data_IF_202491848443
#
_entry.id   IF_202491848443
#
_cell.length_a   1.000
_cell.length_b   1.000
_cell.length_c   1.000
_cell.angle_alpha   90.00
_cell.angle_beta   90.00
_cell.angle_gamma   90.00
#
_symmetry.space_group_name_H-M   'P 1'
#
loop_
_entity.id
_entity.type
_entity.pdbx_description
1 polymer ?
#
# COMPACT_ATOMS: atom_id res chain seq x y z
N UNK A 1 -80.12 25.22 18.36
CA UNK A 1 -78.31 25.38 17.99
C UNK A 1 -76.93 24.67 18.58
N UNK A 2 -76.06 24.54 18.29
CA UNK A 2 -74.85 23.92 18.19
C UNK A 2 -74.59 22.61 18.84
N UNK A 3 -73.83 21.51 17.67
CA UNK A 3 -73.10 21.09 17.91
C UNK A 3 -71.62 20.46 18.95
N UNK A 4 -71.84 19.21 18.51
CA UNK A 4 -70.39 18.93 18.55
C UNK A 4 -69.61 18.51 19.45
N UNK A 5 -69.20 17.26 20.48
CA UNK A 5 -67.81 16.31 20.19
C UNK A 5 -68.12 15.63 21.00
N UNK A 6 -67.64 14.25 20.18
CA UNK A 6 -67.78 12.94 21.16
C UNK A 6 -66.01 12.55 20.96
N UNK A 7 -65.31 12.31 22.46
CA UNK A 7 -64.30 11.81 22.41
C UNK A 7 -64.54 9.82 22.78
N UNK A 8 -63.92 9.43 22.55
CA UNK A 8 -63.32 7.84 23.03
C UNK A 8 -62.14 7.23 22.92
N UNK A 9 -61.10 7.23 23.52
CA UNK A 9 -59.83 6.48 23.68
C UNK A 9 -60.16 5.33 24.45
N UNK A 10 -60.03 4.09 24.06
CA UNK A 10 -58.62 3.21 24.94
C UNK A 10 -58.90 1.71 24.34
N UNK A 11 -57.62 0.84 24.54
CA UNK A 11 -57.39 -0.54 24.21
C UNK A 11 -58.22 -1.55 24.73
N UNK A 12 -57.95 -2.77 24.78
CA UNK A 12 -57.14 -3.38 23.99
C UNK A 12 -58.18 -5.11 23.31
N UNK A 13 -57.02 -5.65 22.44
CA UNK A 13 -56.94 -6.98 22.67
C UNK A 13 -56.49 -7.92 22.28
N UNK A 14 -55.93 -8.98 22.35
CA UNK A 14 -54.28 -9.47 21.91
C UNK A 14 -54.81 -10.78 21.17
N UNK A 15 -53.44 -10.91 20.49
CA UNK A 15 -53.43 -12.17 18.89
C UNK A 15 -52.38 -12.67 19.32
N UNK A 16 -52.47 -14.00 18.87
CA UNK A 16 -51.29 -15.09 19.06
C UNK A 16 -50.24 -14.57 18.49
N UNK A 17 -49.02 -15.27 18.25
CA UNK A 17 -48.25 -15.50 17.75
C UNK A 17 -48.19 -16.61 16.67
N UNK A 18 -47.84 -16.33 15.04
CA UNK A 18 -47.77 -17.25 14.08
C UNK A 18 -46.33 -17.88 14.29
N UNK A 19 -46.52 -19.06 13.73
CA UNK A 19 -45.02 -20.25 13.97
C UNK A 19 -44.24 -19.42 12.75
N UNK A 20 -43.30 -19.47 12.95
CA UNK A 20 -42.46 -19.12 12.13
C UNK A 20 -41.63 -20.53 11.71
N UNK A 21 -42.02 -21.29 10.40
CA UNK A 21 -41.64 -22.55 9.62
C UNK A 21 -39.54 -21.44 9.51
N UNK A 22 -38.93 -22.68 10.40
CA UNK A 22 -36.97 -22.99 9.73
C UNK A 22 -36.87 -23.20 9.00
N UNK A 23 -36.52 -22.94 7.67
CA UNK A 23 -35.99 -23.99 6.76
C UNK A 23 -34.41 -24.05 7.59
N UNK A 24 -34.08 -25.40 7.39
CA UNK A 24 -32.74 -25.51 8.02
C UNK A 24 -32.12 -25.62 6.63
N UNK A 25 -30.51 -25.57 6.51
CA UNK A 25 -30.12 -25.51 4.89
C UNK A 25 -29.87 -27.00 5.12
N UNK A 26 -30.26 -27.86 3.68
CA UNK A 26 -29.28 -29.47 3.75
C UNK A 26 -27.67 -29.73 3.53
N UNK A 27 -27.47 -30.65 4.43
CA UNK A 27 -26.46 -31.15 4.18
C UNK A 27 -25.68 -31.54 3.25
N UNK A 28 -24.31 -30.42 2.46
CA UNK A 28 -24.16 -31.47 1.11
C UNK A 28 -23.05 -32.33 1.86
N UNK A 29 -23.29 -33.72 1.20
CA UNK A 29 -22.18 -34.76 1.37
C UNK A 29 -21.22 -34.31 0.78
N UNK A 30 -19.62 -34.10 0.76
CA UNK A 30 -18.28 -34.26 0.20
C UNK A 30 -17.87 -36.17 0.42
N UNK A 31 -18.37 -36.96 -0.66
CA UNK A 31 -17.85 -38.20 -1.59
C UNK A 31 -16.42 -37.70 -1.98
N UNK A 32 -15.26 -38.45 -0.47
CA UNK A 32 -13.94 -38.55 -1.11
C UNK A 32 -13.91 -39.89 -1.88
N UNK A 33 -12.60 -39.62 -2.87
CA UNK A 33 -12.43 -40.95 -3.28
C UNK A 33 -10.92 -41.50 -2.78
N UNK A 34 -11.16 -42.73 -2.16
CA UNK A 34 -10.28 -43.74 -1.92
C UNK A 34 -8.48 -43.54 -2.61
N UNK A 35 -7.65 -43.93 -1.92
CA UNK A 35 -6.21 -44.07 -2.51
C UNK A 35 -6.59 -45.60 -3.34
N UNK A 36 -5.43 -45.61 -4.55
CA UNK A 36 -5.22 -46.33 -5.20
C UNK A 36 -3.42 -46.19 -4.74
N UNK A 37 -2.86 -47.83 -4.50
CA UNK A 37 -1.62 -47.98 -4.55
C UNK A 37 -0.92 -48.86 -5.41
N UNK A 38 -0.24 -48.39 -6.21
CA UNK A 38 0.93 -48.80 -6.92
C UNK A 38 2.40 -48.80 -6.19
N UNK A 39 2.90 -49.36 -6.35
CA UNK A 39 4.50 -50.00 -5.78
C UNK A 39 5.35 -49.77 -7.19
N UNK A 40 6.42 -49.29 -6.54
CA UNK A 40 7.72 -50.13 -7.64
C UNK A 40 8.54 -48.58 -7.77
N UNK A 41 10.06 -48.64 -7.08
CA UNK A 41 11.09 -49.23 -7.20
C UNK A 41 11.74 -48.53 -6.60
N UNK A 42 12.97 -48.36 -5.46
CA UNK A 42 14.27 -48.20 -5.56
C UNK A 42 15.17 -48.87 -6.54
N UNK A 43 16.22 -47.78 -6.56
CA UNK A 43 17.80 -48.44 -6.46
C UNK A 43 18.70 -47.55 -5.85
N UNK A 44 19.26 -48.49 -4.63
CA UNK A 44 20.67 -47.96 -3.82
C UNK A 44 21.59 -47.08 -5.38
N UNK A 45 22.23 -46.57 -4.86
CA UNK A 45 24.02 -46.10 -4.67
C UNK A 45 24.59 -45.37 -4.28
N UNK A 46 25.21 -46.13 -3.24
CA UNK A 46 26.41 -45.99 -2.64
C UNK A 46 27.33 -44.85 -2.55
N UNK A 47 27.76 -44.62 -1.32
CA UNK A 47 28.75 -43.69 -0.76
C UNK A 47 30.36 -43.99 -1.32
N UNK A 48 31.20 -43.19 -1.52
CA UNK A 48 32.27 -43.61 -1.28
C UNK A 48 32.77 -42.69 -0.45
N UNK A 49 33.72 -43.46 1.32
CA UNK A 49 34.94 -42.81 1.31
C UNK A 49 36.17 -42.55 1.25
N UNK A 50 36.53 -41.61 1.64
CA UNK A 50 37.83 -41.00 2.18
C UNK A 50 38.61 -40.66 1.50
N UNK A 51 39.92 -39.66 1.34
CA UNK A 51 40.98 -39.31 1.39
C UNK A 51 41.63 -38.27 2.11
N UNK A 52 42.33 -38.50 2.82
CA UNK A 52 43.36 -37.99 3.63
C UNK A 52 43.96 -37.17 2.94
N UNK A 53 44.83 -35.84 2.78
CA UNK A 53 45.80 -34.90 3.92
C UNK A 53 46.10 -33.36 3.05
N UNK A 54 46.38 -32.69 3.66
CA UNK A 54 47.97 -32.78 5.06
C UNK A 54 47.91 -31.13 5.25
N UNK A 55 48.59 -30.83 6.32
CA UNK A 55 49.11 -29.93 6.60
C UNK A 55 49.63 -28.70 5.93
N UNK A 56 49.53 -27.60 5.79
CA UNK A 56 50.59 -26.61 5.97
C UNK A 56 49.91 -25.01 6.71
N UNK A 57 51.36 -24.85 7.90
CA UNK A 57 51.72 -24.15 8.43
C UNK A 57 52.02 -22.65 8.16
N UNK A 58 51.57 -21.71 8.27
CA UNK A 58 52.49 -20.78 8.38
C UNK A 58 51.55 -19.16 9.26
N UNK A 59 52.01 -18.98 10.94
CA UNK A 59 52.55 -17.43 10.60
C UNK A 59 51.67 -16.36 11.25
N UNK A 60 51.76 -16.36 12.76
CA UNK A 60 51.49 -15.26 13.46
C UNK A 60 52.42 -14.04 13.31
N UNK A 61 51.98 -13.15 13.24
CA UNK A 61 52.87 -11.71 14.16
C UNK A 61 51.56 -10.77 13.87
N UNK A 62 51.07 -9.66 14.57
CA UNK A 62 51.72 -9.38 16.24
C UNK A 62 52.15 -8.01 16.21
N UNK A 63 50.99 -7.58 16.82
CA UNK A 63 51.68 -5.69 17.77
C UNK A 63 49.66 -4.94 17.96
N UNK A 64 49.94 -4.90 19.15
CA UNK A 64 48.88 -3.90 19.71
C UNK A 64 49.71 -3.01 19.97
N UNK A 65 49.91 -1.81 19.96
CA UNK A 65 48.46 -0.46 21.37
C UNK A 65 48.76 0.48 21.04
N UNK A 66 47.67 1.61 21.66
CA UNK A 66 47.09 2.86 20.98
C UNK A 66 47.41 4.21 22.05
N UNK A 67 46.83 5.36 21.78
CA UNK A 67 45.93 5.80 21.17
C UNK A 67 46.42 7.65 21.61
N UNK A 68 46.47 8.56 20.50
CA UNK A 68 46.29 9.95 20.70
C UNK A 68 45.06 10.89 20.01
N UNK A 69 44.22 11.45 20.23
CA UNK A 69 44.28 12.21 21.37
C UNK A 69 42.98 13.65 20.98
N UNK A 70 42.30 13.92 22.09
CA UNK A 70 41.37 15.08 21.59
C UNK A 70 42.10 16.21 21.56
N UNK A 71 41.84 17.83 21.41
CA UNK A 71 41.15 18.36 22.02
C UNK A 71 39.60 19.38 21.94
N UNK A 72 39.36 19.20 22.93
CA UNK A 72 37.95 20.48 23.26
C UNK A 72 38.11 21.73 22.80
N UNK A 73 37.00 22.62 22.90
CA UNK A 73 36.79 24.32 23.05
C UNK A 73 37.62 24.98 22.23
N UNK A 74 37.00 26.20 21.47
CA UNK A 74 36.39 27.27 21.84
C UNK A 74 35.96 27.99 20.85
N UNK A 75 34.10 28.55 21.32
CA UNK A 75 33.73 29.63 20.85
C UNK A 75 34.94 31.06 21.24
N UNK A 76 34.49 31.96 20.74
CA UNK A 76 33.29 33.26 20.70
C UNK A 76 32.80 33.68 19.86
N UNK A 77 31.28 34.24 19.66
CA UNK A 77 31.07 35.62 19.56
C UNK A 77 30.20 35.91 18.27
N UNK A 78 29.07 36.44 17.92
CA UNK A 78 27.95 37.52 17.38
C UNK A 78 29.22 38.45 16.37
N UNK A 79 29.05 38.36 15.26
CA UNK A 79 27.94 39.63 14.92
C UNK A 79 27.92 39.78 13.51
N UNK A 80 26.77 40.58 12.88
CA UNK A 80 26.18 40.91 11.30
C UNK A 80 25.90 39.83 10.48
N UNK A 81 24.57 40.18 9.90
CA UNK A 81 23.96 40.22 8.90
C UNK A 81 24.76 41.13 7.40
N UNK A 82 24.67 40.38 6.27
CA UNK A 82 23.92 41.37 5.53
C UNK A 82 22.86 40.24 4.42
N UNK A 83 21.63 41.10 3.89
CA UNK A 83 20.85 41.11 3.00
C UNK A 83 20.70 40.93 1.85
N UNK A 84 19.50 40.12 2.03
CA UNK A 84 18.75 39.78 0.43
C UNK A 84 19.94 39.31 -0.67
N UNK A 85 19.58 38.18 -1.01
CA UNK A 85 19.68 37.25 -2.75
C UNK A 85 18.65 36.43 -3.22
N UNK A 86 18.05 37.08 -3.92
CA UNK A 86 16.85 37.05 -4.03
C UNK A 86 17.47 35.25 -5.20
N UNK A 87 17.24 34.40 -4.33
CA UNK A 87 16.78 33.09 -5.32
C UNK A 87 15.62 32.82 -6.03
N UNK A 88 15.91 32.84 -7.44
CA UNK A 88 14.73 32.22 -8.23
C UNK A 88 13.68 31.39 -7.37
N UNK A 89 12.51 31.37 -7.39
CA UNK A 89 11.22 30.51 -7.05
C UNK A 89 11.09 29.50 -8.58
N UNK A 90 11.08 28.95 -8.61
CA UNK A 90 10.16 28.05 -10.12
C UNK A 90 8.69 28.28 -9.88
N UNK A 91 8.70 28.97 -10.05
CA UNK A 91 6.63 29.22 -10.47
C UNK A 91 6.38 28.38 -11.33
N UNK A 92 5.72 27.28 -10.69
CA UNK A 92 4.71 26.15 -11.59
C UNK A 92 3.85 26.78 -11.66
N UNK A 93 3.74 27.23 -12.85
CA UNK A 93 2.80 27.96 -13.75
C UNK A 93 0.93 26.99 -13.68
N UNK A 94 0.33 27.90 -13.20
CA UNK A 94 -1.60 26.95 -13.51
C UNK A 94 -1.88 27.18 -14.29
N UNK A 95 -2.50 26.47 -15.16
CA UNK A 95 -3.28 26.49 -16.58
C UNK A 95 -4.05 27.67 -16.99
N UNK A 96 -5.00 28.81 -15.58
CA UNK A 96 -5.63 29.72 -16.06
C UNK A 96 -4.82 30.73 -16.19
N UNK A 97 -3.25 30.77 -15.44
CA UNK A 97 -2.67 32.23 -15.74
C UNK A 97 -2.42 32.03 -17.47
N UNK A 98 -1.96 31.32 -17.96
CA UNK A 98 -1.56 31.38 -19.66
C UNK A 98 -2.69 31.33 -20.19
N UNK A 99 -3.89 31.50 -19.66
CA UNK A 99 -5.41 31.72 -21.05
C UNK A 99 -5.49 33.21 -21.08
N UNK A 100 -4.67 34.14 -20.07
CA UNK A 100 -4.93 35.40 -20.15
C UNK A 100 -3.41 36.42 -21.40
N UNK A 101 -2.98 35.99 -21.37
CA UNK A 101 -1.34 36.66 -21.54
C UNK A 101 -1.41 35.89 -23.27
N UNK A 102 -2.36 35.19 -23.46
CA UNK A 102 -2.01 34.26 -24.69
C UNK A 102 -3.29 34.95 -25.69
N UNK A 103 -3.90 35.96 -25.66
CA UNK A 103 -5.09 36.25 -26.18
C UNK A 103 -4.34 37.54 -27.55
N UNK A 104 -2.69 38.03 -27.47
CA UNK A 104 -2.38 38.71 -28.45
C UNK A 104 -1.42 38.54 -29.06
N UNK A 105 -1.24 37.29 -28.92
CA UNK A 105 0.08 37.14 -30.55
C UNK A 105 -0.42 35.59 -31.46
N UNK A 106 -0.30 35.87 -32.42
CA UNK A 106 -0.11 35.13 -34.08
C UNK A 106 -1.11 34.21 -34.07
N UNK A 107 -1.97 34.48 -35.16
CA UNK A 107 -3.06 33.41 -35.15
C UNK A 107 -2.94 32.47 -36.11
N UNK A 108 -1.41 31.83 -36.56
CA UNK A 108 -0.85 31.32 -37.79
C UNK A 108 -0.41 29.51 -37.40
N UNK A 109 0.13 29.58 -36.53
CA UNK A 109 0.64 27.91 -35.81
C UNK A 109 -0.23 27.24 -34.42
N UNK A 110 -1.14 27.94 -34.15
CA UNK A 110 -1.70 27.43 -32.80
C UNK A 110 -2.67 26.76 -32.91
N UNK A 111 -3.18 26.67 -33.95
CA UNK A 111 -4.11 25.44 -34.40
C UNK A 111 -3.78 23.63 -34.22
N UNK A 112 -2.61 23.16 -34.61
CA UNK A 112 -2.36 21.77 -35.03
C UNK A 112 -1.95 21.55 -33.47
N UNK A 113 -1.78 22.39 -32.59
CA UNK A 113 -1.05 22.07 -31.19
C UNK A 113 -1.61 21.98 -30.19
N UNK A 114 -3.48 22.71 -30.20
CA UNK A 114 -4.57 22.39 -29.90
C UNK A 114 -5.22 21.31 -29.69
N UNK A 115 -5.40 20.44 -30.93
CA UNK A 115 -6.53 19.46 -31.11
C UNK A 115 -5.91 18.22 -30.34
N UNK A 116 -5.05 17.81 -30.42
CA UNK A 116 -4.98 16.29 -29.29
C UNK A 116 -5.24 16.43 -27.72
N UNK A 117 -5.21 17.84 -27.70
CA UNK A 117 -5.30 18.59 -26.13
C UNK A 117 -6.82 17.88 -26.11
N UNK A 118 -7.22 18.99 -26.43
CA UNK A 118 -9.15 18.94 -26.61
C UNK A 118 -9.33 17.01 -26.62
N UNK A 119 -8.79 16.22 -27.23
CA UNK A 119 -9.41 14.69 -27.24
C UNK A 119 -8.91 13.87 -25.65
N UNK A 120 -7.68 14.47 -25.39
CA UNK A 120 -7.60 13.92 -23.85
C UNK A 120 -8.32 14.85 -22.67
N UNK A 121 -8.87 16.46 -23.06
CA UNK A 121 -9.52 16.87 -21.73
C UNK A 121 -11.20 15.82 -22.02
N UNK A 122 -11.66 15.75 -23.47
CA UNK A 122 -12.65 14.86 -23.75
C UNK A 122 -12.83 13.39 -23.08
N UNK A 123 -11.73 12.50 -23.09
CA UNK A 123 -11.47 11.40 -22.75
C UNK A 123 -10.97 11.68 -20.95
N UNK A 124 -10.70 12.57 -19.75
CA UNK A 124 -10.45 13.45 -18.89
C UNK A 124 -12.39 13.16 -18.27
N UNK A 125 -12.56 14.04 -19.29
CA UNK A 125 -14.09 14.33 -18.98
C UNK A 125 -15.23 12.77 -18.55
N UNK A 126 -15.16 12.12 -19.83
CA UNK A 126 -15.34 10.53 -19.75
C UNK A 126 -15.28 9.45 -18.81
N UNK A 127 -14.12 9.91 -18.57
CA UNK A 127 -13.09 9.15 -17.19
C UNK A 127 -14.18 9.65 -16.08
N UNK A 128 -14.29 10.55 -15.97
CA UNK A 128 -15.02 11.05 -14.49
C UNK A 128 -16.75 11.06 -14.45
N UNK A 129 -17.03 10.94 -16.07
CA UNK A 129 -18.31 10.55 -16.06
C UNK A 129 -18.62 8.88 -15.58
N UNK A 130 -18.01 8.16 -16.52
CA UNK A 130 -17.76 6.85 -16.39
C UNK A 130 -17.64 6.17 -14.63
N UNK A 131 -16.54 7.33 -13.94
CA UNK A 131 -16.39 6.50 -12.84
C UNK A 131 -17.33 7.11 -11.49
N UNK A 132 -18.31 8.18 -12.54
CA UNK A 132 -19.40 8.71 -11.31
C UNK A 132 -20.65 7.56 -11.20
N UNK A 133 -20.82 7.44 -12.33
CA UNK A 133 -22.22 6.52 -12.89
C UNK A 133 -22.00 5.11 -12.77
N UNK A 134 -20.25 4.80 -12.31
CA UNK A 134 -19.86 3.40 -12.09
C UNK A 134 -20.36 2.33 -13.34
N UNK A 135 -20.06 2.87 -14.55
CA UNK A 135 -20.56 2.31 -16.23
C UNK A 135 -20.10 3.03 -16.96
N UNK A 136 -18.88 1.83 -17.67
CA UNK A 136 -18.28 2.03 -19.39
C UNK A 136 -19.14 3.05 -20.06
N UNK A 137 -20.38 2.95 -20.18
CA UNK A 137 -20.65 3.33 -21.63
C UNK A 137 -20.67 4.87 -22.22
N UNK A 138 -20.20 5.64 -21.34
CA UNK A 138 -20.19 6.63 -21.77
C UNK A 138 -18.05 7.01 -22.76
N UNK A 139 -17.75 5.64 -22.51
CA UNK A 139 -16.15 5.61 -23.18
C UNK A 139 -16.32 4.69 -24.57
N UNK A 140 -17.41 3.67 -24.35
CA UNK A 140 -17.06 2.71 -25.37
C UNK A 140 -17.33 3.22 -26.52
N UNK A 141 -17.95 4.56 -26.95
CA UNK A 141 -18.12 4.95 -28.75
C UNK A 141 -16.96 5.91 -29.12
N UNK A 142 -16.24 6.27 -28.12
CA UNK A 142 -15.09 7.05 -28.08
C UNK A 142 -13.74 6.84 -28.21
N UNK A 143 -13.40 5.14 -27.61
CA UNK A 143 -11.91 4.43 -27.72
C UNK A 143 -11.80 3.05 -28.19
N UNK A 144 -10.78 3.25 -29.05
CA UNK A 144 -11.10 1.98 -29.90
C UNK A 144 -10.55 0.78 -29.58
N UNK A 145 -9.25 1.03 -28.58
CA UNK A 145 -9.37 0.05 -27.45
C UNK A 145 -10.41 -0.70 -26.64
N UNK A 146 -10.79 -1.57 -27.27
CA UNK A 146 -11.99 -2.46 -26.69
C UNK A 146 -11.49 -3.60 -25.77
N UNK A 147 -9.69 -4.06 -25.73
CA UNK A 147 -9.07 -4.44 -24.39
C UNK A 147 -9.20 -3.58 -23.03
N UNK A 148 -9.11 -2.31 -23.30
CA UNK A 148 -9.35 -1.22 -21.94
C UNK A 148 -10.38 -1.38 -21.37
N UNK A 149 -11.54 -1.07 -22.66
CA UNK A 149 -12.68 -0.83 -22.22
C UNK A 149 -13.30 -2.08 -21.81
N UNK A 150 -12.89 -3.35 -21.95
CA UNK A 150 -13.37 -4.42 -21.25
C UNK A 150 -13.20 -4.64 -20.05
N UNK A 151 -10.98 -4.10 -19.58
CA UNK A 151 -11.04 -4.02 -18.19
C UNK A 151 -11.70 -2.48 -17.72
N UNK A 152 -12.08 -1.99 -18.03
CA UNK A 152 -12.76 -0.85 -16.88
C UNK A 152 -14.35 -0.58 -16.78
N UNK A 153 -14.41 -1.99 -17.94
CA UNK A 153 -15.81 -1.92 -17.34
C UNK A 153 -15.62 -3.11 -16.15
N UNK A 154 -15.08 -4.45 -16.53
CA UNK A 154 -15.05 -5.79 -15.28
C UNK A 154 -14.67 -4.60 -13.81
N UNK A 155 -13.87 -3.69 -13.55
CA UNK A 155 -13.45 -2.81 -13.10
C UNK A 155 -14.31 -2.06 -12.25
N UNK A 156 -14.71 -1.35 -12.92
CA UNK A 156 -16.10 -0.30 -12.75
C UNK A 156 -17.64 -0.81 -12.20
N UNK A 157 -17.78 -2.41 -12.61
CA UNK A 157 -18.48 -3.45 -12.53
C UNK A 157 -18.34 -3.65 -11.04
N UNK A 158 -17.11 -4.43 -10.73
CA UNK A 158 -16.72 -4.76 -8.95
C UNK A 158 -17.12 -3.25 -8.25
N UNK A 159 -16.33 -2.35 -8.93
CA UNK A 159 -16.59 -0.86 -8.48
C UNK A 159 -18.10 -1.00 -7.37
N UNK A 160 -19.26 -1.13 -8.57
CA UNK A 160 -20.68 -1.00 -8.32
C UNK A 160 -21.20 -1.47 -7.57
N UNK A 161 -21.11 -3.32 -7.77
CA UNK A 161 -21.50 -3.98 -7.08
C UNK A 161 -20.75 -4.20 -5.60
N UNK A 162 -19.81 -3.79 -5.29
CA UNK A 162 -18.81 -3.66 -3.63
C UNK A 162 -19.78 -2.44 -2.97
N UNK A 163 -20.12 -1.30 -3.62
CA UNK A 163 -20.67 -0.61 -2.98
C UNK A 163 -22.17 -0.83 -3.11
N UNK A 164 -22.98 -1.31 -3.89
CA UNK A 164 -24.04 -1.53 -3.50
C UNK A 164 -24.16 -2.68 -1.96
N UNK A 165 -23.30 -3.85 -2.16
CA UNK A 165 -23.69 -4.70 -1.05
C UNK A 165 -23.70 -3.78 -0.01
N UNK A 166 -22.25 -3.21 0.30
CA UNK A 166 -22.25 -2.10 1.42
C UNK A 166 -23.27 -1.11 1.48
N UNK A 167 -23.85 -0.25 0.57
CA UNK A 167 -25.13 0.45 1.00
C UNK A 167 -24.51 1.98 0.64
N UNK A 168 -23.50 1.85 0.01
CA UNK A 168 -22.41 2.97 0.13
C UNK A 168 -23.26 3.99 -1.24
N UNK A 169 -23.58 5.03 -1.17
CA UNK A 169 -23.73 5.88 -2.53
C UNK A 169 -22.57 6.76 -2.92
N UNK A 170 -22.22 6.77 -4.18
CA UNK A 170 -21.29 8.01 -4.34
C UNK A 170 -22.01 9.11 -4.85
N UNK A 171 -21.69 9.80 -3.46
CA UNK A 171 -22.77 11.37 -3.64
C UNK A 171 -21.89 12.17 -4.50
N UNK A 172 -20.41 12.04 -4.61
CA UNK A 172 -20.12 12.93 -5.56
C UNK A 172 -18.59 12.31 -6.34
N UNK A 173 -18.30 12.94 -7.51
CA UNK A 173 -17.06 12.37 -7.83
C UNK A 173 -16.39 13.38 -8.69
N UNK A 174 -14.93 13.74 -8.55
CA UNK A 174 -14.31 14.25 -9.06
C UNK A 174 -12.77 13.88 -9.85
N UNK A 175 -12.54 14.30 -11.08
CA UNK A 175 -11.76 13.27 -11.57
C UNK A 175 -10.53 14.52 -12.14
N UNK A 176 -9.19 15.13 -11.57
CA UNK A 176 -8.05 16.38 -12.05
C UNK A 176 -7.03 15.30 -12.72
N UNK A 177 -6.92 15.66 -13.79
CA UNK A 177 -5.82 15.13 -15.06
C UNK A 177 -4.63 16.21 -14.49
N UNK A 178 -3.66 15.38 -14.38
CA UNK A 178 -2.26 16.08 -14.82
C UNK A 178 -1.15 15.53 -15.89
N UNK A 179 -0.80 15.92 -17.12
CA UNK A 179 0.26 15.83 -18.04
C UNK A 179 1.74 15.57 -17.02
N UNK A 180 2.26 14.12 -16.95
CA UNK A 180 3.43 14.02 -16.44
C UNK A 180 4.35 13.74 -17.36
N UNK A 181 4.46 13.24 -18.90
CA UNK A 181 5.18 13.19 -19.73
C UNK A 181 4.35 13.07 -21.37
N UNK A 182 4.73 14.39 -22.30
CA UNK A 182 4.48 13.54 -23.70
C UNK A 182 5.64 13.90 -24.37
N UNK A 183 5.40 12.50 -25.60
CA UNK A 183 6.18 12.85 -26.90
C UNK A 183 5.81 13.24 -27.59
N UNK A 184 5.60 14.28 -28.80
CA UNK A 184 5.21 14.41 -29.62
C UNK A 184 5.77 13.74 -31.04
N UNK A 185 5.29 13.35 -32.19
CA UNK A 185 5.77 12.92 -33.09
C UNK A 185 4.52 13.17 -34.56
N UNK A 186 5.04 13.53 -35.47
CA UNK A 186 4.29 13.97 -36.41
C UNK A 186 2.85 13.26 -36.52
N UNK A 187 3.03 12.28 -36.25
CA UNK A 187 1.53 11.47 -36.73
C UNK A 187 1.02 10.88 -35.36
N UNK A 188 1.98 10.26 -34.69
CA UNK A 188 1.65 10.13 -33.12
C UNK A 188 1.72 10.68 -32.23
N UNK A 189 1.00 9.99 -30.92
CA UNK A 189 1.25 10.99 -29.86
C UNK A 189 1.53 10.58 -28.80
N UNK A 190 2.06 10.31 -27.90
CA UNK A 190 2.05 9.03 -26.48
C UNK A 190 2.29 10.20 -25.31
N UNK A 191 1.43 9.87 -24.35
CA UNK A 191 0.91 10.62 -23.13
C UNK A 191 1.00 9.81 -21.89
N UNK A 192 1.29 10.26 -20.88
CA UNK A 192 1.49 9.55 -19.73
C UNK A 192 0.87 10.80 -18.94
N UNK A 193 -0.58 10.29 -18.68
CA UNK A 193 -1.42 11.12 -17.56
C UNK A 193 -1.78 10.62 -16.32
N UNK A 194 -1.95 12.00 -15.65
CA UNK A 194 -1.82 10.75 -13.93
C UNK A 194 -3.37 11.46 -13.31
N UNK A 195 -4.26 10.54 -13.11
CA UNK A 195 -5.83 11.43 -13.32
C UNK A 195 -5.40 11.07 -11.41
N UNK A 196 -6.29 12.06 -11.04
CA UNK A 196 -6.52 12.23 -9.15
C UNK A 196 -7.47 12.03 -9.33
N UNK A 197 -8.20 11.00 -8.75
CA UNK A 197 -9.91 10.73 -8.06
C UNK A 197 -10.27 11.05 -7.18
N UNK A 198 -11.05 11.84 -6.89
CA UNK A 198 -11.95 11.79 -5.32
C UNK A 198 -13.36 12.05 -5.28
N UNK A 199 -13.45 10.77 -4.62
CA UNK A 199 -14.84 10.64 -4.57
C UNK A 199 -15.50 10.59 -2.81
N UNK A 200 -16.91 11.45 -2.62
CA UNK A 200 -17.07 11.72 -1.60
C UNK A 200 -18.54 10.36 -1.80
N UNK A 201 -18.67 9.76 -0.37
CA UNK A 201 -19.13 8.69 -0.31
C UNK A 201 -19.61 8.83 0.67
N UNK A 202 -21.31 8.41 0.92
CA UNK A 202 -22.38 8.52 1.55
C UNK A 202 -22.85 7.18 2.02
N UNK A 203 -23.17 6.74 3.55
CA UNK A 203 -23.37 5.69 4.38
C UNK A 203 -23.98 5.72 5.33
N UNK A 204 -25.54 5.66 5.99
CA UNK A 204 -25.97 5.53 6.68
C UNK A 204 -26.15 7.17 6.66
N UNK A 205 -26.26 8.15 6.47
CA UNK A 205 -26.06 9.54 6.18
C UNK A 205 -24.86 10.22 7.20
N UNK A 206 -23.62 9.58 6.88
CA UNK A 206 -22.35 9.99 7.04
C UNK A 206 -21.97 9.88 5.93
N UNK A 207 -20.67 11.01 6.02
CA UNK A 207 -19.80 10.77 4.68
C UNK A 207 -18.30 10.91 4.86
N UNK A 208 -18.05 10.35 3.54
CA UNK A 208 -16.25 10.25 3.96
C UNK A 208 -16.06 10.33 2.44
N UNK A 209 -14.65 10.88 2.77
CA UNK A 209 -13.83 11.03 1.38
C UNK A 209 -12.84 9.61 1.17
N UNK A 210 -12.97 9.27 -0.12
CA UNK A 210 -12.34 8.24 -1.07
C UNK A 210 -11.19 9.21 -2.18
N UNK A 211 -9.59 9.21 -1.56
CA UNK A 211 -8.89 9.46 -3.06
C UNK A 211 -8.11 8.78 -3.28
N UNK A 212 -7.88 8.83 -4.57
CA UNK A 212 -7.15 7.89 -5.52
C UNK A 212 -6.23 8.55 -6.47
N UNK A 213 -4.80 8.08 -6.78
CA UNK A 213 -3.38 8.86 -8.05
C UNK A 213 -3.25 7.58 -8.69
N UNK A 214 -4.12 7.43 -9.91
CA UNK A 214 -3.79 6.71 -11.38
C UNK A 214 -3.06 7.04 -12.35
N UNK A 215 -1.84 6.42 -12.95
CA UNK A 215 -1.34 6.62 -13.66
C UNK A 215 -1.74 5.58 -15.30
N UNK A 216 -2.25 6.27 -16.62
CA UNK A 216 -2.54 5.95 -17.82
C UNK A 216 -1.77 6.13 -19.05
N UNK A 217 -1.20 5.62 -19.73
CA UNK A 217 -0.62 5.81 -20.78
C UNK A 217 -1.57 5.78 -22.10
N UNK A 218 -1.61 6.91 -22.47
CA UNK A 218 -2.37 6.97 -23.90
C UNK A 218 -1.65 7.19 -25.15
N UNK A 219 -1.34 6.60 -26.09
CA UNK A 219 -1.04 6.78 -27.58
C UNK A 219 -2.97 7.06 -28.26
N UNK A 220 -1.93 8.44 -29.17
CA UNK A 220 -2.84 9.00 -29.83
C UNK A 220 -2.31 9.18 -31.63
N UNK A 221 -3.18 8.70 -32.44
CA UNK A 221 -2.94 8.84 -33.80
C UNK A 221 -3.63 10.24 -34.33
N UNK A 222 -3.19 10.58 -35.52
CA UNK A 222 -3.56 11.31 -36.54
C UNK A 222 -4.30 10.60 -37.63
N UNK A 223 -5.41 10.31 -37.61
CA UNK A 223 -6.56 9.83 -38.98
C UNK A 223 -7.31 10.49 -39.36
N UNK A 224 -7.14 10.75 -40.50
CA UNK A 224 -8.29 11.56 -41.36
C UNK A 224 -8.49 13.13 -41.05
N UNK A 225 -7.36 13.69 -40.41
CA UNK A 225 -7.42 14.94 -39.64
C UNK A 225 -8.21 15.26 -38.61
N UNK A 226 -8.44 13.89 -37.56
CA UNK A 226 -9.31 13.93 -36.35
C UNK A 226 -7.60 13.25 -35.51
N UNK A 227 -7.83 13.64 -34.61
CA UNK A 227 -6.57 13.17 -33.42
C UNK A 227 -7.57 11.73 -32.79
N UNK A 228 -7.33 10.66 -32.44
CA UNK A 228 -7.86 9.44 -31.81
C UNK A 228 -7.12 8.71 -30.89
N UNK A 229 -7.79 8.19 -29.77
CA UNK A 229 -7.03 7.43 -28.74
C UNK A 229 -7.37 6.03 -29.29
N UNK A 230 -6.46 5.46 -29.44
CA UNK A 230 -6.38 4.04 -29.93
C UNK A 230 -5.63 3.07 -29.34
N UNK A 231 -5.23 3.47 -28.54
CA UNK A 231 -4.47 2.18 -27.38
C UNK A 231 -4.48 3.31 -25.70
N UNK A 232 -4.63 2.49 -25.06
CA UNK A 232 -4.59 2.67 -23.01
C UNK A 232 -3.81 1.84 -22.02
N UNK A 233 -2.91 2.63 -21.79
CA UNK A 233 -2.26 1.16 -21.12
C UNK A 233 -2.30 1.78 -19.39
N UNK A 234 -3.22 1.03 -18.07
CA UNK A 234 -2.58 1.67 -17.29
C UNK A 234 -1.68 1.06 -16.51
N UNK A 235 -1.45 2.66 -15.84
CA UNK A 235 0.70 1.42 -15.23
C UNK A 235 0.28 0.46 -13.30
N UNK A 236 0.48 -0.21 -14.04
CA UNK A 236 -0.02 -1.04 -12.82
C UNK A 236 1.32 -1.76 -11.81
N UNK A 237 2.10 -0.59 -11.12
CA UNK A 237 2.84 -0.99 -10.38
C UNK A 237 2.76 -1.98 -9.04
N UNK A 238 1.55 -1.88 -8.99
CA UNK A 238 1.39 -3.51 -7.80
C UNK A 238 1.85 -4.49 -8.04
N UNK A 239 2.03 -4.77 -9.42
CA UNK A 239 2.29 -6.47 -9.93
C UNK A 239 3.97 -6.64 -10.05
N UNK A 240 4.49 -5.39 -10.06
CA UNK A 240 5.95 -5.21 -10.52
C UNK A 240 7.19 -5.28 -9.62
N UNK A 241 7.15 -6.17 -8.53
CA UNK A 241 8.40 -6.00 -7.41
C UNK A 241 9.42 -6.33 -8.03
N UNK A 242 10.42 -5.30 -8.31
CA UNK A 242 11.66 -5.51 -9.00
C UNK A 242 12.68 -6.15 -8.02
N UNK A 243 12.78 -6.25 -7.54
CA UNK A 243 13.47 -7.13 -5.99
C UNK A 243 12.76 -8.86 -6.16
N UNK A 244 14.03 -9.42 -6.81
CA UNK A 244 13.44 -10.73 -7.45
C UNK A 244 13.12 -11.78 -6.19
N UNK A 245 11.91 -12.28 -6.31
CA UNK A 245 11.45 -13.22 -5.17
C UNK A 245 12.70 -14.54 -4.84
N UNK A 246 13.44 -14.89 -6.08
CA UNK A 246 14.23 -16.00 -6.19
C UNK A 246 15.64 -16.02 -5.17
N UNK A 247 15.80 -15.14 -4.72
CA UNK A 247 17.06 -14.81 -3.58
C UNK A 247 16.26 -15.12 -2.57
N UNK A 248 14.99 -15.04 -1.69
CA UNK A 248 15.04 -14.79 -0.86
C UNK A 248 13.95 -16.08 -0.53
N UNK A 249 13.61 -17.05 -1.33
CA UNK A 249 13.06 -18.03 -1.09
C UNK A 249 13.65 -19.63 -0.50
N UNK A 250 15.07 -19.40 -0.89
CA UNK A 250 15.58 -20.27 -0.76
C UNK A 250 16.19 -19.93 0.49
N UNK A 251 16.53 -18.46 0.75
CA UNK A 251 16.98 -18.31 2.22
C UNK A 251 15.96 -18.69 3.88
N UNK A 252 14.50 -18.48 2.95
CA UNK A 252 13.28 -18.67 4.31
C UNK A 252 13.49 -19.77 4.37
N UNK A 253 13.68 -20.76 3.80
CA UNK A 253 13.64 -22.53 3.87
C UNK A 253 14.84 -22.70 5.01
N UNK A 254 15.39 -22.32 4.69
CA UNK A 254 17.03 -22.35 5.84
C UNK A 254 16.72 -21.57 7.24
N UNK A 255 15.83 -20.38 7.56
CA UNK A 255 15.53 -19.73 8.31
C UNK A 255 14.15 -19.79 9.46
N UNK A 256 13.42 -20.93 9.16
CA UNK A 256 12.15 -21.27 9.86
C UNK A 256 13.01 -22.58 10.96
N UNK A 257 14.32 -23.45 10.70
CA UNK A 257 15.14 -23.71 11.56
C UNK A 257 15.67 -22.94 12.38
N UNK A 258 16.63 -21.98 11.79
CA UNK A 258 17.20 -21.33 12.96
C UNK A 258 16.83 -20.24 13.58
N UNK A 259 15.18 -20.00 13.84
CA UNK A 259 14.77 -19.11 14.70
C UNK A 259 14.80 -19.93 15.68
N UNK A 260 14.75 -20.78 15.96
CA UNK A 260 14.40 -22.18 17.57
C UNK A 260 16.29 -21.59 17.71
N UNK A 261 16.98 -21.23 17.95
CA UNK A 261 18.23 -21.22 18.74
C UNK A 261 18.95 -19.72 18.40
N UNK A 262 18.60 -18.57 17.68
CA UNK A 262 18.91 -17.43 17.95
C UNK A 262 18.40 -16.83 18.63
N UNK A 263 17.99 -16.70 20.00
CA UNK A 263 17.92 -16.05 21.13
C UNK A 263 18.90 -15.85 22.44
N UNK A 264 20.24 -15.56 21.88
CA UNK A 264 21.16 -14.43 22.59
C UNK A 264 22.08 -13.76 21.62
N UNK A 265 21.56 -12.50 21.39
CA UNK A 265 22.85 -10.89 22.00
C UNK A 265 22.50 -10.17 22.32
N UNK A 266 22.10 -9.52 23.59
CA UNK A 266 22.38 -8.14 23.23
C UNK A 266 22.89 -7.79 24.60
N UNK A 267 24.09 -7.07 24.59
CA UNK A 267 24.99 -6.55 25.65
C UNK A 267 23.90 -5.46 26.18
N UNK A 268 23.55 -5.84 27.10
CA UNK A 268 23.31 -5.23 28.38
C UNK A 268 24.52 -5.20 29.34
N UNK A 269 24.65 -3.98 30.25
CA UNK A 269 25.61 -3.52 30.62
C UNK A 269 25.10 -4.38 31.91
N UNK A 270 25.81 -5.60 33.11
CA UNK A 270 25.39 -5.97 34.46
C UNK A 270 25.12 -5.61 35.01
N UNK A 271 23.82 -4.99 35.37
CA UNK A 271 22.86 -4.48 36.31
C UNK A 271 22.50 -5.60 37.15
N UNK A 272 22.83 -5.97 38.46
CA UNK A 272 21.94 -7.10 39.49
C UNK A 272 21.07 -6.45 39.60
N UNK A 273 19.83 -6.62 38.60
CA UNK A 273 18.08 -6.21 38.95
C UNK A 273 17.38 -6.71 40.15
N UNK A 274 18.30 -8.27 40.93
CA UNK A 274 17.38 -8.72 41.67
C UNK A 274 17.86 -7.62 43.12
N UNK A 275 18.61 -6.71 43.30
CA UNK A 275 18.85 -5.96 44.22
C UNK A 275 17.63 -4.90 44.15
N UNK A 276 17.45 -4.00 42.70
CA UNK A 276 16.16 -2.83 42.23
C UNK A 276 14.79 -3.46 41.70
N UNK A 277 13.82 -3.73 42.84
CA UNK A 277 12.93 -4.32 42.17
C UNK A 277 11.90 -2.96 41.79
N UNK A 278 12.21 -1.64 41.91
CA UNK A 278 11.70 -0.29 41.44
C UNK A 278 12.19 -0.25 40.24
N UNK A 279 13.57 -0.90 39.48
CA UNK A 279 13.85 -0.52 37.85
C UNK A 279 13.18 -2.02 37.40
N UNK A 280 13.08 -3.05 38.02
CA UNK A 280 12.24 -4.15 37.67
C UNK A 280 11.06 -3.71 36.92
N UNK A 281 10.19 -2.81 37.47
CA UNK A 281 8.81 -2.44 36.89
C UNK A 281 9.07 -0.96 36.12
N UNK A 282 10.15 -0.87 35.63
CA UNK A 282 10.66 0.66 34.72
C UNK A 282 11.18 0.29 33.71
N UNK A 283 10.82 -0.41 32.76
CA UNK A 283 11.45 -0.31 31.50
C UNK A 283 9.36 -1.11 30.21
N UNK A 284 8.59 -0.47 31.23
CA UNK A 284 7.40 -0.31 29.63
C UNK A 284 8.13 0.29 28.94
N UNK A 285 8.63 -0.37 27.70
CA UNK A 285 8.55 0.04 26.19
C UNK A 285 7.27 1.03 25.92
N UNK A 286 8.40 2.35 25.16
CA UNK A 286 7.17 3.13 24.51
C UNK A 286 6.07 1.94 23.68
N UNK A 287 4.87 2.32 24.28
CA UNK A 287 3.71 1.57 23.67
C UNK A 287 3.17 2.52 22.03
N UNK A 288 3.03 0.94 21.02
CA UNK A 288 2.39 1.32 19.84
C UNK A 288 1.22 2.72 19.70
N UNK A 289 1.60 3.56 18.91
CA UNK A 289 0.65 4.68 19.02
C UNK A 289 -0.45 4.66 17.72
N UNK A 290 -1.20 4.07 17.29
CA UNK A 290 -2.20 3.71 16.45
C UNK A 290 -2.46 4.70 15.64
N UNK A 291 -2.83 5.91 16.52
CA UNK A 291 -3.48 7.10 16.03
C UNK A 291 -1.76 7.88 15.10
N UNK A 292 -1.25 7.76 15.70
CA UNK A 292 0.69 8.41 15.34
C UNK A 292 0.85 7.36 13.87
N UNK A 293 0.61 6.29 13.75
CA UNK A 293 0.49 5.60 12.56
C UNK A 293 -0.30 6.03 11.38
N UNK A 294 -1.69 6.21 11.89
CA UNK A 294 -2.96 6.59 10.91
C UNK A 294 -2.34 7.73 10.71
N UNK A 295 -2.05 9.35 11.77
CA UNK A 295 -2.08 10.27 11.22
C UNK A 295 -0.41 10.42 10.15
N UNK A 296 0.83 9.81 10.62
CA UNK A 296 1.63 9.85 9.53
C UNK A 296 1.12 9.12 8.01
N UNK A 297 0.28 7.96 7.71
CA UNK A 297 -0.42 7.83 7.11
C UNK A 297 -1.16 8.74 6.20
N UNK A 298 -2.04 9.32 6.65
CA UNK A 298 -2.71 10.66 5.93
C UNK A 298 -1.69 11.61 5.45
N UNK A 299 -0.60 12.02 5.96
CA UNK A 299 0.22 13.07 5.88
C UNK A 299 0.98 12.58 4.25
N UNK A 300 1.37 11.52 4.26
CA UNK A 300 2.65 11.22 3.29
C UNK A 300 1.79 9.66 2.07
N UNK A 301 0.34 9.86 1.90
CA UNK A 301 -0.37 8.90 1.27
C UNK A 301 0.15 8.78 -0.25
N UNK A 302 0.40 10.48 -0.77
CA UNK A 302 0.27 11.32 -2.08
C UNK A 302 2.27 11.58 -2.27
N UNK A 303 2.82 11.46 -1.22
CA UNK A 303 4.31 12.06 -1.73
C UNK A 303 5.10 11.26 -0.70
N UNK A 304 6.63 10.97 -1.40
CA UNK A 304 7.35 10.20 -0.31
C UNK A 304 7.98 10.92 0.80
N UNK A 305 8.03 10.69 1.63
CA UNK A 305 8.51 11.38 2.82
C UNK A 305 10.63 11.58 2.93
N UNK A 306 10.83 12.61 2.44
CA UNK A 306 12.09 13.07 2.25
C UNK A 306 13.15 12.32 3.41
N UNK A 307 12.90 12.58 4.39
CA UNK A 307 13.48 11.47 5.62
C UNK A 307 13.91 10.51 5.04
N UNK A 308 13.28 9.23 3.99
CA UNK A 308 13.74 8.49 3.60
C UNK A 308 13.68 8.11 2.46
N UNK A 309 14.15 6.92 1.56
CA UNK A 309 14.82 6.84 0.84
C UNK A 309 13.42 6.24 -0.30
N UNK A 310 13.40 7.08 -1.59
CA UNK A 310 12.05 6.94 -2.24
C UNK A 310 11.99 5.77 -3.04
N UNK A 311 10.77 4.55 -3.58
CA UNK A 311 11.61 3.56 -4.16
C UNK A 311 10.17 3.28 -5.24
N UNK A 312 10.68 3.11 -6.20
CA UNK A 312 9.17 2.84 -7.35
C UNK A 312 8.53 2.28 -7.00
N UNK A 313 7.96 0.96 -6.27
CA UNK A 313 6.76 0.06 -5.76
C UNK A 313 7.22 0.57 -4.12
N UNK A 314 6.38 1.78 -3.65
CA UNK A 314 6.98 2.62 -2.40
C UNK A 314 5.95 1.93 -1.18
N UNK A 315 4.77 0.97 -1.27
CA UNK A 315 4.16 0.56 -0.40
C UNK A 315 4.33 -0.21 0.72
N UNK A 316 5.66 -0.85 0.86
CA UNK A 316 5.89 -1.27 2.37
C UNK A 316 7.20 -0.38 3.02
N UNK A 317 7.37 0.22 2.19
CA UNK A 317 8.47 1.14 2.76
C UNK A 317 7.52 2.28 3.34
N UNK A 318 6.84 2.56 2.63
CA UNK A 318 5.71 3.38 3.51
C UNK A 318 4.88 3.00 4.62
N UNK A 319 4.53 1.84 4.47
CA UNK A 319 3.67 1.20 5.65
C UNK A 319 4.72 1.07 6.95
N UNK A 320 6.38 0.26 6.20
CA UNK A 320 7.24 0.70 7.57
C UNK A 320 7.19 1.91 8.31
N UNK A 321 7.34 2.73 7.39
CA UNK A 321 7.63 4.98 7.90
C UNK A 321 6.17 4.26 8.93
N UNK A 322 5.13 4.61 8.43
CA UNK A 322 3.45 4.64 9.41
C UNK A 322 4.06 4.02 10.52
N UNK A 323 4.17 2.31 10.71
CA UNK A 323 4.50 1.51 12.15
C UNK A 323 5.49 2.35 12.98
N UNK A 324 7.17 2.54 12.10
CA UNK A 324 8.05 3.59 13.07
C UNK A 324 7.21 4.34 13.34
N UNK A 325 6.82 5.50 12.81
CA UNK A 325 6.02 6.56 13.46
C UNK A 325 5.27 6.43 14.77
N UNK A 326 4.37 5.52 14.77
CA UNK A 326 3.38 4.64 15.67
C UNK A 326 4.32 4.42 17.07
N UNK A 327 5.52 4.48 16.76
CA UNK A 327 6.70 4.12 17.62
C UNK A 327 6.95 2.73 17.66
N UNK A 328 6.80 1.73 17.22
CA UNK A 328 7.09 0.64 16.65
C UNK A 328 8.76 0.57 16.80
N UNK A 329 9.31 -0.74 17.77
CA UNK A 329 10.49 -0.74 18.02
C UNK A 329 11.17 -1.39 16.74
N UNK A 330 12.37 -0.72 15.74
CA UNK A 330 13.26 -0.98 14.94
C UNK A 330 14.12 -2.64 15.22
N UNK A 331 14.20 -3.96 14.45
CA UNK A 331 15.24 -4.67 15.07
C UNK A 331 16.25 -4.86 14.47
N UNK A 332 17.43 -4.04 14.58
CA UNK A 332 18.23 -3.87 14.04
C UNK A 332 19.65 -4.83 14.48
N UNK A 333 19.58 -6.04 13.07
CA UNK A 333 20.11 -7.26 12.67
C UNK A 333 21.66 -6.78 12.36
N UNK A 334 21.77 -5.55 11.11
CA UNK A 334 22.70 -5.77 10.26
C UNK A 334 22.70 -6.29 9.01
N UNK A 335 22.02 -7.62 8.94
CA UNK A 335 21.91 -8.37 7.71
C UNK A 335 20.01 -7.74 7.08
N UNK A 336 20.26 -7.83 6.10
CA UNK A 336 19.01 -7.55 5.11
C UNK A 336 18.15 -8.79 5.12
N UNK A 337 18.40 -9.68 5.16
CA UNK A 337 17.32 -10.53 5.25
C UNK A 337 16.48 -10.87 6.38
N UNK A 338 17.17 -10.37 7.38
CA UNK A 338 16.66 -10.80 9.18
C UNK A 338 16.42 -8.99 9.90
N UNK A 339 15.44 -9.03 10.59
CA UNK A 339 15.45 -8.20 11.02
C UNK A 339 13.99 -7.11 10.94
N UNK A 340 13.53 -6.14 11.22
CA UNK A 340 13.06 -4.83 10.62
C UNK A 340 13.70 -3.49 11.05
N UNK A 341 14.24 -3.07 9.78
CA UNK A 341 14.95 -1.49 10.03
C UNK A 341 15.44 -1.31 8.98
N UNK A 342 16.07 -0.05 9.44
CA UNK A 342 16.06 1.30 8.18
C UNK A 342 17.34 2.49 8.57
N UNK A 343 18.54 2.40 8.28
CA UNK A 343 19.41 3.47 8.01
C UNK A 343 20.11 4.33 7.23
N UNK A 344 18.64 4.63 6.44
CA UNK A 344 19.05 5.42 5.33
C UNK A 344 20.44 4.86 4.60
N UNK A 345 21.11 5.50 3.79
CA UNK A 345 22.38 5.04 2.94
C UNK A 345 23.87 5.52 3.30
N UNK A 346 24.75 4.61 3.76
CA UNK A 346 26.03 4.64 4.19
C UNK A 346 27.15 4.20 3.46
N UNK A 347 28.02 4.99 2.95
CA UNK A 347 29.14 4.74 1.90
C UNK A 347 28.34 4.64 0.22
N UNK A 348 27.47 4.98 -0.35
CA UNK A 348 26.47 5.11 -1.21
C UNK A 348 25.75 3.67 -1.28
N UNK A 349 25.97 3.13 -0.33
CA UNK A 349 25.27 1.51 0.07
C UNK A 349 23.77 2.32 0.70
N UNK A 350 22.58 1.51 0.21
CA UNK A 350 21.37 1.56 1.22
C UNK A 350 21.87 0.39 2.33
N UNK A 351 21.28 0.59 3.14
CA UNK A 351 20.88 0.51 4.75
C UNK A 351 19.77 -0.13 5.35
N UNK A 352 19.29 -1.34 5.05
CA UNK A 352 17.95 -1.34 5.45
C UNK A 352 17.19 -2.85 5.09
N UNK A 353 16.57 -3.42 5.81
CA UNK A 353 16.43 -5.10 5.70
C UNK A 353 15.13 -4.95 4.58
N UNK A 354 14.92 -6.31 3.75
CA UNK A 354 14.00 -6.48 2.89
C UNK A 354 12.62 -6.36 3.97
N UNK A 355 12.43 -6.86 4.77
CA UNK A 355 11.05 -6.44 5.62
C UNK A 355 10.63 -5.16 5.57
N UNK A 356 11.67 -4.45 5.84
CA UNK A 356 11.44 -2.63 5.90
C UNK A 356 10.75 -1.94 4.29
N UNK A 357 11.25 -2.80 3.50
CA UNK A 357 11.00 -2.08 1.64
C UNK A 357 10.17 -3.00 0.84
N UNK A 358 10.03 -3.97 1.13
CA UNK A 358 9.68 -5.67 0.63
C UNK A 358 8.50 -5.92 0.93
N UNK A 359 7.09 -6.38 0.61
CA UNK A 359 5.71 -6.64 0.93
C UNK A 359 5.90 -8.06 1.62
N UNK A 360 6.36 -8.90 0.30
CA UNK A 360 6.13 -10.53 0.76
C UNK A 360 7.33 -10.43 2.00
N UNK A 361 8.47 -10.00 1.95
CA UNK A 361 9.60 -9.77 3.25
C UNK A 361 8.59 -9.56 4.51
N UNK A 362 8.00 -7.95 4.44
CA UNK A 362 7.30 -7.97 5.69
C UNK A 362 6.12 -8.75 6.04
N UNK A 363 5.04 -9.25 5.27
CA UNK A 363 4.39 -9.91 5.78
C UNK A 363 5.07 -11.72 6.04
N UNK A 364 6.18 -11.80 5.82
CA UNK A 364 6.92 -13.36 6.23
C UNK A 364 7.47 -12.99 7.51
N UNK A 365 7.85 -11.79 8.09
CA UNK A 365 8.34 -10.93 9.27
C UNK A 365 7.06 -11.21 10.33
N UNK A 366 5.82 -10.15 9.83
CA UNK A 366 4.85 -10.16 10.92
C UNK A 366 3.81 -11.45 11.02
N UNK A 367 3.86 -12.73 10.34
CA UNK A 367 3.54 -13.52 10.28
C UNK A 367 4.58 -14.57 11.11
N UNK A 368 5.62 -14.77 11.88
CA UNK A 368 6.52 -15.45 12.19
C UNK A 368 6.68 -14.87 13.61
N UNK A 369 6.21 -15.97 14.62
CA UNK A 369 6.16 -15.70 15.99
C UNK A 369 7.27 -15.24 17.09
N UNK A 370 7.09 -14.05 17.45
CA UNK A 370 8.26 -13.16 17.85
C UNK A 370 7.77 -12.71 19.48
N UNK A 371 8.31 -12.77 20.65
CA UNK A 371 8.55 -11.78 21.28
C UNK A 371 8.67 -10.87 22.27
N UNK A 372 9.71 -9.91 21.01
CA UNK A 372 10.01 -8.91 21.33
C UNK A 372 10.58 -8.30 19.94
N UNK A 373 10.38 -6.82 19.81
CA UNK A 373 10.63 -5.96 18.58
C UNK A 373 9.06 -5.80 17.71
N UNK A 374 8.54 -5.06 16.87
CA UNK A 374 7.84 -5.54 15.67
C UNK A 374 7.15 -6.67 15.71
N UNK A 375 6.16 -6.94 16.27
CA UNK A 375 5.36 -8.33 15.71
C UNK A 375 3.65 -7.78 15.45
N UNK A 376 3.19 -9.38 15.29
CA UNK A 376 1.65 -9.08 15.18
C UNK A 376 1.05 -10.35 15.18
N UNK A 377 -0.50 -10.34 15.49
CA UNK A 377 -1.24 -11.56 15.46
C UNK A 377 -2.21 -11.23 14.13
N UNK A 378 -1.94 -12.82 13.41
CA UNK A 378 -2.48 -12.83 12.31
C UNK A 378 -3.82 -13.14 12.86
N UNK A 379 -5.34 -12.34 12.34
CA UNK A 379 -6.25 -12.42 12.69
C UNK A 379 -7.21 -12.96 11.42
N UNK A 380 -8.18 -13.64 11.96
CA UNK A 380 -9.41 -14.25 10.83
C UNK A 380 -9.85 -13.42 9.85
N UNK A 381 -10.48 -12.34 10.76
CA UNK A 381 -11.45 -10.97 10.27
C UNK A 381 -10.78 -9.78 10.12
N UNK A 382 -11.28 -9.12 8.64
CA UNK A 382 -11.13 -7.30 8.93
C UNK A 382 -11.75 -6.75 10.15
N UNK A 383 -12.57 -7.17 10.56
CA UNK A 383 -13.05 -6.68 12.05
C UNK A 383 -12.68 -6.72 12.99
N UNK A 384 -11.62 -7.62 13.17
CA UNK A 384 -10.62 -7.57 13.92
C UNK A 384 -9.60 -6.38 14.28
N UNK A 385 -9.26 -5.90 12.67
CA UNK A 385 -8.23 -4.98 12.71
C UNK A 385 -8.88 -3.36 13.35
N UNK A 386 -7.71 -3.06 13.86
CA UNK A 386 -8.03 -1.63 14.11
C UNK A 386 -6.84 -0.37 13.55
N UNK A 387 -6.96 0.68 13.98
CA UNK A 387 -5.88 1.79 12.95
C UNK A 387 -4.28 1.01 13.23
N UNK A 388 -3.53 1.42 12.52
CA UNK A 388 -2.13 1.17 12.40
C UNK A 388 -2.24 -0.63 12.02
N UNK A 389 -3.18 -1.11 11.91
CA UNK A 389 -3.07 -2.26 11.43
C UNK A 389 -2.50 -2.80 9.77
N UNK A 390 -2.09 -3.69 9.48
CA UNK A 390 -1.66 -3.80 8.81
C UNK A 390 -2.56 -5.26 7.53
N UNK A 391 -2.82 -4.75 6.16
CA UNK A 391 -3.51 -5.80 5.65
C UNK A 391 -2.35 -5.91 4.22
N UNK A 392 -2.06 -6.90 3.96
CA UNK A 392 -0.80 -7.56 2.58
C UNK A 392 -1.81 -8.38 1.80
N UNK A 393 -1.53 -8.05 0.35
CA UNK A 393 -2.24 -8.59 -0.58
C UNK A 393 -1.33 -9.67 -1.42
N UNK A 394 -1.77 -10.87 -1.64
CA UNK A 394 -1.34 -11.82 -2.73
C UNK A 394 -2.29 -11.67 -4.30
N UNK A 395 -2.20 -11.00 -4.97
CA UNK A 395 -2.78 -10.81 -5.96
C UNK A 395 -2.91 -12.36 -7.20
N UNK A 396 -2.39 -13.05 -7.17
CA UNK A 396 -2.29 -14.34 -7.85
C UNK A 396 -2.68 -15.26 -6.93
N UNK A 397 -2.49 -15.39 -5.96
CA UNK A 397 -2.99 -16.60 -5.14
C UNK A 397 -2.05 -17.79 -4.47
N UNK A 398 -0.51 -17.40 -5.29
CA UNK A 398 0.61 -17.90 -5.37
C UNK A 398 1.52 -17.97 -3.73
N UNK A 399 1.11 -17.29 -2.95
CA UNK A 399 1.77 -17.03 -1.24
C UNK A 399 2.77 -15.76 -1.76
N UNK A 400 2.57 -15.31 -2.94
CA UNK A 400 3.80 -14.48 -2.76
C UNK A 400 3.34 -12.87 -2.61
N UNK A 401 3.13 -12.50 -1.45
CA UNK A 401 2.35 -11.12 -1.10
C UNK A 401 3.10 -9.62 -2.28
N UNK A 402 2.44 -9.42 -2.84
CA UNK A 402 2.57 -8.04 -3.70
C UNK A 402 2.57 -6.48 -3.20
N UNK A 403 1.68 -6.49 -2.25
CA UNK A 403 0.92 -5.30 -1.87
C UNK A 403 0.67 -4.99 -0.24
N UNK A 404 0.95 -3.95 -0.08
CA UNK A 404 0.57 -3.62 1.64
C UNK A 404 0.08 -2.33 2.16
N UNK A 405 -0.86 -2.17 2.78
CA UNK A 405 -1.78 -1.42 2.85
C UNK A 405 -1.55 -0.97 4.59
N UNK A 406 -1.85 -0.12 5.17
CA UNK A 406 -2.63 0.48 6.90
C UNK A 406 -3.49 0.77 6.78
N UNK A 407 -4.56 0.35 7.77
CA UNK A 407 -5.90 1.00 8.38
C UNK A 407 -5.29 2.32 9.04
N UNK A 408 -6.18 3.23 8.38
CA UNK A 408 -6.21 4.30 9.09
C UNK A 408 -7.16 5.50 8.89
N UNK A 409 -9.01 4.67 9.03
CA UNK A 409 -9.86 4.45 9.49
C UNK A 409 -11.35 3.97 9.13
N UNK A 410 -12.28 3.96 9.23
CA UNK A 410 -13.18 3.26 9.47
C UNK A 410 -14.54 3.33 9.02
N UNK A 411 -15.48 2.65 7.96
CA UNK A 411 -16.76 3.50 7.30
C UNK A 411 -17.83 3.28 8.11
N UNK A 412 -19.36 3.48 7.89
CA UNK A 412 -19.77 4.28 8.77
C UNK A 412 -20.85 2.14 9.52
N UNK A 413 -20.02 1.46 9.05
CA UNK A 413 -20.66 -0.11 9.18
C UNK A 413 -19.36 -0.73 9.79
N UNK A 414 -18.28 0.17 10.29
CA UNK A 414 -16.99 -0.33 10.91
C UNK A 414 -16.34 -1.49 9.74
N UNK A 415 -16.02 -0.94 8.71
CA UNK A 415 -15.44 -1.91 7.93
C UNK A 415 -14.19 -0.93 7.56
N UNK A 416 -13.07 -1.69 7.47
CA UNK A 416 -11.73 -0.96 7.89
C UNK A 416 -11.66 -0.04 6.17
N UNK A 417 -10.81 1.06 6.36
CA UNK A 417 -10.21 1.99 5.14
C UNK A 417 -8.78 2.01 5.39
N UNK A 418 -8.24 2.13 4.24
CA UNK A 418 -6.83 1.88 3.98
C UNK A 418 -6.49 3.12 3.24
N UNK A 419 -4.57 3.19 3.77
CA UNK A 419 -4.07 4.23 2.78
C UNK A 419 -2.72 3.32 2.30
N UNK A 420 -2.09 3.38 1.04
CA UNK A 420 -1.43 3.15 0.40
C UNK A 420 -0.53 4.14 -0.73
N UNK A 421 0.90 4.28 -0.73
CA UNK A 421 1.29 4.87 -1.37
C UNK A 421 2.34 4.32 -3.07
N UNK A 422 2.09 3.20 -3.37
CA UNK A 422 2.50 2.93 -4.82
C UNK A 422 1.62 3.29 -5.82
N UNK A 423 0.47 3.01 -5.87
CA UNK A 423 -0.30 3.58 -6.34
C UNK A 423 -1.40 4.54 -4.94
N UNK A 424 -1.05 5.54 -5.20
CA UNK A 424 -1.11 6.59 -3.97
C UNK A 424 -2.71 6.39 -3.63
N UNK A 425 -3.35 6.17 -2.25
CA UNK A 425 -4.85 5.67 -2.13
C UNK A 425 -4.80 5.91 -0.82
N UNK A 426 -5.70 7.11 -0.29
CA UNK A 426 -5.93 7.64 0.74
C UNK A 426 -8.10 7.36 1.21
N UNK A 427 -7.70 6.59 2.06
CA UNK A 427 -9.10 5.94 2.96
C UNK A 427 -10.20 5.63 2.19
N UNK A 428 -8.90 4.11 0.91
CA UNK A 428 -9.62 3.36 0.29
C UNK A 428 -10.66 2.34 0.77
N UNK A 429 -11.36 1.64 0.53
CA UNK A 429 -11.97 0.73 1.15
C UNK A 429 -10.82 -0.96 0.73
N UNK A 430 -10.94 -1.34 2.20
CA UNK A 430 -9.77 -2.79 2.33
C UNK A 430 -9.85 -3.86 1.14
N UNK A 431 -10.80 -3.73 0.44
CA UNK A 431 -11.10 -4.94 -0.18
C UNK A 431 -10.38 -4.97 -1.46
N UNK A 432 -9.83 -3.86 -1.85
CA UNK A 432 -8.97 -3.44 -3.54
C UNK A 432 -9.38 -3.69 -4.61
N UNK A 433 -10.95 -4.60 -4.45
CA UNK A 433 -11.53 -4.98 -5.93
C UNK A 433 -11.67 -4.41 -6.92
N UNK A 434 -11.72 -2.64 -6.74
CA UNK A 434 -11.34 -1.95 -7.72
C UNK A 434 -10.04 -1.20 -8.57
N UNK A 435 -8.59 -2.18 -7.99
CA UNK A 435 -7.87 -2.41 -8.41
C UNK A 435 -7.54 -2.87 -10.00
N UNK A 436 -6.85 -2.52 -10.48
CA UNK A 436 -6.51 -3.20 -11.72
C UNK A 436 -5.44 -4.34 -11.45
N UNK A 437 -4.61 -4.23 -10.40
CA UNK A 437 -4.14 -5.80 -9.88
C UNK A 437 -4.53 -6.57 -9.10
N UNK A 438 -5.88 -6.54 -9.14
CA UNK A 438 -6.72 -7.30 -8.11
C UNK A 438 -7.34 -8.55 -9.22
N UNK A 439 -7.50 -9.80 -8.55
CA UNK A 439 -8.16 -10.70 -9.18
C UNK A 439 -8.93 -11.88 -7.84
N UNK A 440 -9.46 -12.36 -8.90
CA UNK A 440 -10.43 -13.28 -7.79
C UNK A 440 -9.72 -14.45 -7.12
N UNK A 441 -8.52 -14.52 -7.79
CA UNK A 441 -7.43 -15.49 -6.75
C UNK A 441 -6.88 -14.83 -6.02
N UNK A 442 -6.87 -13.40 -5.39
CA UNK A 442 -6.20 -12.47 -4.55
C UNK A 442 -6.72 -13.09 -3.09
N UNK A 443 -5.43 -13.26 -2.49
CA UNK A 443 -5.45 -13.42 -0.88
C UNK A 443 -5.11 -12.54 0.19
N UNK A 444 -5.68 -12.66 1.19
CA UNK A 444 -5.38 -11.60 2.03
C UNK A 444 -4.95 -12.11 3.26
N UNK A 445 -3.81 -11.46 4.15
CA UNK A 445 -3.43 -11.66 5.24
C UNK A 445 -3.42 -10.13 6.31
N UNK A 446 -4.51 -10.43 7.78
CA UNK A 446 -4.59 -9.48 8.16
C UNK A 446 -3.95 -9.50 8.96
N UNK A 447 -3.26 -8.04 10.04
CA UNK A 447 -1.91 -8.59 11.05
C UNK A 447 -2.63 -7.18 11.54
N UNK A 448 -2.91 -8.21 12.91
CA UNK A 448 -2.98 -7.26 14.33
C UNK A 448 -1.83 -6.90 15.10
N UNK A 449 -1.27 -5.58 14.81
CA UNK A 449 -0.15 -4.85 15.03
C UNK A 449 -0.15 -4.99 16.97
N UNK A 450 0.97 -5.31 17.71
CA UNK A 450 0.92 -5.64 18.98
C UNK A 450 1.00 -4.28 19.53
N UNK A 451 0.17 -3.74 20.57
CA UNK A 451 0.03 -2.82 21.61
C UNK A 451 1.72 -2.49 22.05
N UNK A 452 2.33 -3.34 22.35
CA UNK A 452 3.39 -3.33 23.35
C UNK A 452 4.72 -4.71 23.31
N UNK A 453 5.90 -4.41 22.93
CA UNK A 453 7.15 -4.75 22.41
C UNK A 453 8.44 -5.20 23.37
#
# INVERSE_FOLDING_TARGET
MSTRSDQTRNRPDKQRPSKALVLQPAAVRTSQPSELLLKADEPETQRPSGVTRENADRGQRGSQTPPAGLPVQSAPTKSAQPSAGHTAGKQVAKLSSLLRSAEQEGSGKREKAGEWKSVISKYVNLYNKAETDQHYAALDDYIEDKDHCLRLRYRLERLRERDLYRGVLPARGETKAELIKVNESAAEVSVLVKLHIKRQMEQSGLYYLEERTEIERLWLNQSGGAWRIFRIEPVIAERRPRFGASEYTAAVEEELDQIREASVFRSTPFLNLDQYPQLKQRIKGIPYRRELAAAYADRWWNEGNPAYEEFEVNCTNYISQCLFAGHAPMNYTGKRESGWWYKGRSGGKEWWSYSWAVSNALTHYLSGKRNSGLHATVVQSVEELQLGDVITYDWNGDNRYQHSTIITAFDAAGMPLVNANTVPSRHRFWDYRDSYAWTEQTRYRFFHIADHF
#
